data_IF_080083230963
#
_entry.id   IF_080083230963
#
_cell.length_a   1.000
_cell.length_b   1.000
_cell.length_c   1.000
_cell.angle_alpha   90.00
_cell.angle_beta   90.00
_cell.angle_gamma   90.00
#
_symmetry.space_group_name_H-M   'P 1'
#
loop_
_entity.id
_entity.type
_entity.pdbx_description
1 polymer ?
#
# COMPACT_ATOMS: atom_id res chain seq x y z
N UNK A 1 -1.05 -3.09 -6.73
CA UNK A 1 -1.82 -3.00 -5.34
C UNK A 1 -2.05 -1.88 -5.33
N UNK A 2 -3.26 -1.11 -4.71
CA UNK A 2 -2.89 0.70 -4.39
C UNK A 2 -3.50 0.81 -3.29
N UNK A 3 -3.10 1.24 -2.38
CA UNK A 3 -3.63 1.49 -0.72
C UNK A 3 -4.25 2.91 -0.69
N UNK A 4 -5.56 2.71 -0.43
CA UNK A 4 -6.51 3.88 -0.21
C UNK A 4 -6.54 3.72 1.15
N UNK A 5 -7.14 5.14 1.46
CA UNK A 5 -8.11 5.34 2.64
C UNK A 5 -7.39 4.69 4.25
N UNK A 6 -8.07 4.14 5.01
CA UNK A 6 -7.14 3.58 5.82
C UNK A 6 -6.04 2.12 6.00
N UNK A 7 -6.26 1.73 4.53
CA UNK A 7 -5.09 0.98 4.00
C UNK A 7 -4.16 1.60 3.66
N UNK A 8 -3.64 2.75 3.91
CA UNK A 8 -2.45 3.13 3.48
C UNK A 8 -1.74 3.03 4.91
N UNK A 9 -2.19 2.77 5.70
CA UNK A 9 -1.27 2.46 7.51
C UNK A 9 -0.30 1.03 7.24
N UNK A 10 -1.25 0.44 5.78
CA UNK A 10 -0.39 -0.91 5.59
C UNK A 10 0.94 -0.89 5.67
N UNK A 11 1.54 0.53 4.27
CA UNK A 11 2.66 0.95 4.40
C UNK A 11 3.75 0.81 5.50
N UNK A 12 3.15 0.98 6.51
CA UNK A 12 4.16 1.45 7.34
C UNK A 12 4.72 -0.14 8.38
N UNK A 13 6.32 0.19 7.79
CA UNK A 13 7.16 -0.87 8.66
C UNK A 13 6.95 -1.18 10.01
N UNK A 14 7.61 -2.08 11.10
CA UNK A 14 7.66 -2.17 11.91
C UNK A 14 6.23 -2.42 13.00
N UNK A 15 5.27 -2.91 11.70
CA UNK A 15 4.45 -3.07 12.70
C UNK A 15 3.90 -4.45 13.27
N UNK A 16 3.81 -4.70 14.29
CA UNK A 16 4.35 -5.90 15.50
C UNK A 16 2.46 -6.87 15.33
N UNK A 17 2.13 -7.55 14.89
CA UNK A 17 1.16 -8.50 14.44
C UNK A 17 1.07 -9.59 16.22
N UNK A 18 -0.16 -10.00 16.73
CA UNK A 18 -0.17 -10.97 17.59
C UNK A 18 0.29 -12.47 16.92
N UNK A 19 0.83 -13.09 18.20
CA UNK A 19 1.25 -14.59 17.25
C UNK A 19 -0.15 -15.40 16.58
N UNK A 20 0.26 -15.86 15.60
CA UNK A 20 -0.90 -16.65 14.78
C UNK A 20 -1.18 -15.81 13.58
N UNK A 21 -1.09 -14.33 13.50
CA UNK A 21 -1.35 -13.78 12.64
C UNK A 21 -0.35 -13.17 11.80
N UNK A 22 -1.01 -12.85 10.71
CA UNK A 22 -0.44 -12.15 9.76
C UNK A 22 0.66 -11.00 9.57
N UNK A 23 1.80 -11.36 9.63
CA UNK A 23 2.65 -9.68 9.36
C UNK A 23 2.44 -9.28 8.37
N UNK A 24 1.85 -8.00 7.94
CA UNK A 24 1.68 -7.42 7.12
C UNK A 24 2.58 -6.66 6.10
N UNK A 25 4.08 -6.34 6.32
CA UNK A 25 5.00 -5.71 6.21
C UNK A 25 5.80 -6.46 5.52
N UNK A 26 6.05 -8.15 6.03
CA UNK A 26 6.27 -9.42 5.51
C UNK A 26 5.39 -9.32 4.25
N UNK A 27 4.67 -9.17 4.15
CA UNK A 27 3.55 -10.03 2.73
C UNK A 27 3.53 -9.03 1.99
N UNK A 28 3.26 -7.95 2.42
CA UNK A 28 4.00 -6.57 1.51
C UNK A 28 5.28 -6.59 0.24
N UNK A 29 6.28 -7.10 1.61
CA UNK A 29 7.68 -6.93 1.06
C UNK A 29 7.78 -8.16 -0.35
N UNK A 30 7.41 -9.20 0.57
CA UNK A 30 7.16 -10.16 -0.70
C UNK A 30 6.66 -10.45 -2.00
N UNK A 31 5.05 -10.01 -1.98
CA UNK A 31 4.90 -9.28 -3.14
C UNK A 31 5.58 -8.04 -4.07
N UNK A 32 6.46 -7.29 -3.74
CA UNK A 32 7.17 -6.78 -4.22
C UNK A 32 8.21 -7.43 -4.51
N UNK A 33 8.67 -8.02 -3.53
CA UNK A 33 10.17 -9.22 -4.09
C UNK A 33 9.60 -9.42 -5.78
N UNK A 34 8.48 -10.03 -6.06
CA UNK A 34 7.89 -11.03 -6.96
C UNK A 34 7.60 -10.04 -7.95
N UNK A 35 7.98 -8.73 -8.17
CA UNK A 35 7.60 -7.68 -8.73
C UNK A 35 6.29 -6.95 -9.36
N UNK A 36 5.65 -7.00 -8.46
CA UNK A 36 3.90 -6.47 -7.90
C UNK A 36 4.53 -5.08 -7.40
N UNK A 37 3.61 -4.35 -7.99
CA UNK A 37 3.64 -2.68 -7.80
C UNK A 37 2.80 -2.60 -6.85
N UNK A 38 2.90 -1.54 -5.71
CA UNK A 38 2.27 -1.21 -4.35
C UNK A 38 2.17 0.12 -4.34
N UNK A 39 1.45 1.03 -4.30
CA UNK A 39 1.16 2.21 -4.71
C UNK A 39 0.20 2.67 -3.18
N UNK A 40 0.39 3.67 -2.65
CA UNK A 40 -0.32 4.31 -1.46
C UNK A 40 -0.92 5.60 -1.93
N UNK A 41 -2.29 6.14 -1.43
CA UNK A 41 -2.58 7.55 -1.61
C UNK A 41 -2.03 8.51 -1.09
N UNK A 42 -1.51 9.53 -1.60
CA UNK A 42 -1.10 10.48 -1.36
C UNK A 42 -2.07 11.14 -0.36
N UNK A 43 -2.74 11.66 -0.94
CA UNK A 43 -3.95 12.44 -0.14
C UNK A 43 -4.60 11.76 1.17
N UNK A 44 -4.80 10.70 1.11
CA UNK A 44 -5.15 9.40 2.44
C UNK A 44 -3.82 9.37 3.58
N UNK A 45 -2.73 9.24 2.72
CA UNK A 45 -1.52 9.23 3.78
C UNK A 45 -1.37 10.68 4.35
N UNK A 46 -1.45 11.69 3.34
CA UNK A 46 -1.25 13.36 4.37
C UNK A 46 -2.57 13.49 5.35
N UNK A 47 -3.62 13.00 5.13
CA UNK A 47 -4.52 13.52 5.97
C UNK A 47 -4.42 12.36 7.81
N UNK A 48 -3.36 11.70 7.34
CA UNK A 48 -2.94 10.79 8.28
C UNK A 48 -1.91 10.37 8.86
N UNK A 49 -0.98 11.55 8.43
CA UNK A 49 0.46 11.97 8.74
C UNK A 49 0.78 11.16 8.59
N UNK A 50 0.73 10.10 7.48
CA UNK A 50 1.51 8.90 6.69
C UNK A 50 2.91 9.66 6.43
N UNK A 51 3.06 10.62 5.26
CA UNK A 51 3.74 10.84 4.25
C UNK A 51 5.00 11.26 4.80
N UNK A 52 5.10 11.65 6.41
CA UNK A 52 6.22 11.84 6.75
C UNK A 52 7.56 10.68 7.47
N UNK A 53 6.62 9.86 7.13
CA UNK A 53 6.79 8.28 7.71
C UNK A 53 7.93 7.03 6.41
N UNK A 54 8.61 6.67 7.29
CA UNK A 54 9.61 5.62 6.11
C UNK A 54 8.49 5.05 6.13
N UNK A 55 8.28 4.80 4.71
CA UNK A 55 7.31 3.58 4.53
C UNK A 55 8.30 2.17 4.10
N UNK A 56 7.50 1.19 3.51
CA UNK A 56 8.10 -0.18 3.50
C UNK A 56 8.90 -0.01 2.23
N UNK A 57 10.04 -0.57 2.00
CA UNK A 57 10.97 -0.11 0.71
C UNK A 57 9.95 -0.66 -0.47
N UNK A 58 10.17 0.35 -1.22
CA UNK A 58 9.48 -0.67 -2.52
C UNK A 58 7.57 0.00 -2.54
N UNK A 59 7.41 0.34 -1.76
CA UNK A 59 5.80 1.43 -1.45
C UNK A 59 6.23 2.79 -2.31
N UNK A 60 5.48 3.35 -3.27
CA UNK A 60 5.76 4.34 -3.88
C UNK A 60 4.22 5.46 -3.37
N UNK A 61 4.27 6.52 -3.12
CA UNK A 61 3.39 7.30 -2.99
C UNK A 61 2.85 7.89 -4.57
N UNK A 62 1.71 8.06 -4.32
CA UNK A 62 0.63 7.89 -5.97
C UNK A 62 -0.34 8.69 -5.73
N UNK A 63 -1.39 8.87 -6.66
CA UNK A 63 -2.56 9.60 -6.57
C UNK A 63 -3.49 8.95 -7.57
N UNK A 64 -4.95 9.51 -7.23
CA UNK A 64 -6.14 9.08 -7.89
C UNK A 64 -5.95 9.27 -9.15
N UNK A 65 -5.71 10.10 -9.75
CA UNK A 65 -5.33 9.94 -11.36
C UNK A 65 -4.63 8.68 -11.90
N UNK A 66 -3.21 8.44 -10.93
CA UNK A 66 -2.91 6.90 -11.89
C UNK A 66 -3.81 6.06 -11.44
N UNK A 67 -4.61 5.80 -10.02
CA UNK A 67 -5.21 4.76 -9.35
C UNK A 67 -6.33 4.66 -10.55
N UNK A 68 -7.28 5.85 -11.11
CA UNK A 68 -8.05 6.10 -12.15
C UNK A 68 -7.28 4.99 -13.35
N UNK A 69 -6.20 5.29 -13.79
CA UNK A 69 -5.53 4.48 -14.95
C UNK A 69 -5.22 3.28 -14.98
N UNK A 70 -4.84 2.70 -13.62
CA UNK A 70 -4.70 1.09 -13.38
C UNK A 70 -6.09 0.67 -13.25
N UNK A 71 -7.21 1.07 -12.94
CA UNK A 71 -8.20 0.69 -12.85
C UNK A 71 -8.97 0.70 -14.48
N UNK A 72 -8.75 1.72 -15.40
CA UNK A 72 -8.69 1.33 -17.04
C UNK A 72 -8.33 0.42 -16.96
N UNK A 73 -6.57 0.19 -16.98
CA UNK A 73 -5.69 -0.78 -17.45
C UNK A 73 -6.02 -1.97 -17.05
N UNK A 74 -6.73 -2.21 -16.11
CA UNK A 74 -6.43 -3.86 -15.36
C UNK A 74 -7.57 -4.07 -16.26
N UNK A 75 -7.66 -5.97 -16.02
CA UNK A 75 -8.38 -6.94 -16.68
C UNK A 75 -9.28 -7.30 -15.56
N UNK A 76 -9.29 -7.13 -14.35
CA UNK A 76 -10.02 -6.80 -12.95
C UNK A 76 -9.41 -6.55 -12.02
N UNK A 77 -10.42 -5.91 -11.37
CA UNK A 77 -10.03 -5.02 -10.22
C UNK A 77 -10.82 -5.67 -8.87
N UNK A 78 -10.02 -5.50 -7.81
CA UNK A 78 -10.55 -6.46 -6.33
C UNK A 78 -10.70 -4.99 -5.71
N UNK A 79 -11.80 -5.38 -4.55
CA UNK A 79 -11.86 -4.06 -3.37
C UNK A 79 -11.90 -5.24 -2.02
N UNK A 80 -10.83 -4.78 -0.96
CA UNK A 80 -10.98 -5.71 0.35
C UNK A 80 -11.36 -4.84 1.57
#
# INVERSE_FOLDING_TARGET
MFLLADSVGCAIPNQKTPQGYYNIERMLTSVIKKGANVKACGGCSEARGILELNLIEGVEISNMREFSNWVVEADKVLTF
#
